data_IF_293170291337
#
_entry.id   IF_293170291337
#
_cell.length_a   1.000
_cell.length_b   1.000
_cell.length_c   1.000
_cell.angle_alpha   90.00
_cell.angle_beta   90.00
_cell.angle_gamma   90.00
#
_symmetry.space_group_name_H-M   'P 1'
#
loop_
_entity.id
_entity.type
_entity.pdbx_description
1 polymer ?
#
# COMPACT_ATOMS: atom_id res chain seq x y z
N UNK A 1 -46.39 25.29 23.27
CA UNK A 1 -46.06 24.39 24.57
C UNK A 1 -46.28 23.17 24.58
N UNK A 2 -47.10 22.46 23.32
CA UNK A 2 -47.65 21.59 23.00
C UNK A 2 -46.90 20.06 21.79
N UNK A 3 -45.75 20.72 21.27
CA UNK A 3 -45.16 19.51 20.20
C UNK A 3 -43.74 18.64 20.67
N UNK A 4 -43.07 18.57 21.63
CA UNK A 4 -42.32 18.27 22.56
C UNK A 4 -42.54 17.58 23.07
N UNK A 5 -43.89 16.66 23.67
CA UNK A 5 -44.26 15.60 24.23
C UNK A 5 -44.82 14.36 23.43
N UNK A 6 -45.12 14.31 22.14
CA UNK A 6 -45.30 13.58 21.04
C UNK A 6 -43.86 13.04 20.67
N UNK A 7 -43.10 13.36 20.60
CA UNK A 7 -41.40 12.96 20.13
C UNK A 7 -40.99 11.74 21.29
N UNK A 8 -41.18 11.82 22.31
CA UNK A 8 -40.83 10.93 23.63
C UNK A 8 -41.18 9.31 23.22
N UNK A 9 -42.49 9.62 23.06
CA UNK A 9 -43.94 8.23 23.04
C UNK A 9 -43.16 7.18 21.58
N UNK A 10 -42.21 7.51 20.77
CA UNK A 10 -42.57 6.88 19.22
C UNK A 10 -40.67 6.21 19.45
N UNK A 11 -40.19 6.34 20.35
CA UNK A 11 -38.71 5.95 20.50
C UNK A 11 -38.87 4.55 21.42
N UNK A 12 -40.23 4.51 22.76
CA UNK A 12 -39.69 3.69 23.16
C UNK A 12 -40.52 2.41 22.80
N UNK A 13 -41.47 2.22 21.13
CA UNK A 13 -41.77 1.24 20.77
C UNK A 13 -40.55 0.53 19.40
N UNK A 14 -39.88 1.10 19.73
CA UNK A 14 -38.34 0.45 18.39
C UNK A 14 -37.35 -0.12 19.20
N UNK A 15 -37.57 -0.30 20.70
CA UNK A 15 -36.38 -0.96 21.15
C UNK A 15 -37.20 -2.18 21.90
N UNK A 16 -38.49 -2.45 21.96
CA UNK A 16 -38.64 -3.81 22.50
C UNK A 16 -39.40 -4.80 21.52
N UNK A 17 -38.79 -5.02 20.10
CA UNK A 17 -38.67 -6.02 18.95
C UNK A 17 -37.34 -6.53 18.91
N UNK A 18 -36.28 -6.03 19.98
CA UNK A 18 -34.78 -6.69 19.50
C UNK A 18 -34.56 -7.87 20.88
N UNK A 19 -35.43 -7.75 21.67
CA UNK A 19 -35.27 -9.33 22.70
C UNK A 19 -35.66 -10.31 22.68
N UNK A 20 -36.87 -10.46 21.97
CA UNK A 20 -37.23 -11.45 21.60
C UNK A 20 -37.27 -12.55 20.17
N UNK A 21 -35.67 -12.42 19.95
CA UNK A 21 -35.48 -13.08 18.68
C UNK A 21 -34.30 -14.09 19.70
N UNK A 22 -33.97 -14.14 20.67
CA UNK A 22 -33.45 -14.78 21.60
C UNK A 22 -33.38 -16.59 21.66
N UNK A 23 -35.00 -17.08 21.03
CA UNK A 23 -35.26 -18.05 21.31
C UNK A 23 -35.40 -18.96 20.22
N UNK A 24 -34.67 -18.83 19.66
CA UNK A 24 -34.24 -19.94 18.20
C UNK A 24 -33.17 -20.85 18.00
N UNK A 25 -32.50 -20.82 19.01
CA UNK A 25 -31.05 -21.81 18.77
C UNK A 25 -30.88 -23.08 20.07
N UNK A 26 -32.13 -23.58 19.22
CA UNK A 26 -32.48 -25.06 19.65
C UNK A 26 -32.84 -25.67 18.41
N UNK A 27 -31.56 -26.29 17.27
CA UNK A 27 -31.31 -27.35 16.77
C UNK A 27 -30.35 -28.23 17.26
N UNK A 28 -30.02 -29.43 17.62
CA UNK A 28 -29.55 -30.42 17.83
C UNK A 28 -28.32 -30.51 18.64
N UNK A 29 -28.13 -30.68 19.78
CA UNK A 29 -27.11 -30.77 20.45
C UNK A 29 -26.70 -32.73 20.36
N UNK A 30 -26.37 -33.19 19.21
CA UNK A 30 -25.58 -34.41 19.04
C UNK A 30 -24.22 -34.59 20.05
N UNK A 31 -24.31 -34.84 21.04
CA UNK A 31 -23.67 -35.72 22.12
C UNK A 31 -22.95 -36.71 21.33
N UNK A 32 -21.94 -36.71 20.52
CA UNK A 32 -20.68 -37.52 20.41
C UNK A 32 -20.24 -37.32 21.53
N UNK A 33 -20.46 -38.46 22.50
CA UNK A 33 -19.14 -39.09 23.39
C UNK A 33 -18.22 -39.86 22.80
N UNK A 34 -17.21 -38.97 23.29
CA UNK A 34 -15.54 -39.20 22.11
C UNK A 34 -15.04 -39.23 23.75
N UNK A 35 -13.93 -40.27 23.60
CA UNK A 35 -13.19 -40.52 25.07
C UNK A 35 -12.34 -39.25 25.82
N UNK A 36 -12.36 -39.78 27.31
CA UNK A 36 -11.88 -38.18 27.76
C UNK A 36 -10.05 -38.34 27.96
N UNK A 37 -9.42 -37.42 27.23
CA UNK A 37 -8.48 -37.05 27.10
C UNK A 37 -8.37 -35.32 26.98
N UNK A 38 -7.89 -34.89 28.07
CA UNK A 38 -7.54 -33.63 28.32
C UNK A 38 -8.19 -32.65 27.37
N UNK A 39 -9.74 -31.99 27.73
CA UNK A 39 -10.06 -31.05 27.07
C UNK A 39 -9.15 -29.54 27.59
N UNK A 40 -8.31 -29.25 26.70
CA UNK A 40 -6.99 -27.81 27.00
C UNK A 40 -8.65 -26.88 26.69
N UNK A 41 -9.26 -25.90 27.80
CA UNK A 41 -9.60 -24.86 27.53
C UNK A 41 -9.24 -23.81 26.72
N UNK A 42 -9.14 -24.10 25.41
CA UNK A 42 -8.03 -23.84 24.04
C UNK A 42 -9.88 -22.99 23.31
N UNK A 43 -10.31 -21.39 23.69
CA UNK A 43 -10.96 -20.99 22.69
C UNK A 43 -10.34 -20.96 21.13
N UNK A 44 -11.50 -21.42 20.47
CA UNK A 44 -11.01 -21.94 18.94
C UNK A 44 -10.82 -21.07 18.43
N UNK A 45 -9.82 -20.85 17.21
CA UNK A 45 -9.47 -19.78 16.51
C UNK A 45 -10.78 -19.21 15.54
N UNK A 46 -10.62 -18.06 15.04
CA UNK A 46 -11.83 -17.93 14.28
C UNK A 46 -12.31 -18.64 13.14
N UNK A 47 -11.00 -19.43 12.34
CA UNK A 47 -11.12 -20.34 11.52
C UNK A 47 -11.70 -21.82 12.14
N UNK A 48 -11.46 -22.08 12.85
CA UNK A 48 -11.95 -23.06 13.70
C UNK A 48 -13.42 -23.19 14.02
N UNK A 49 -13.57 -21.49 14.49
CA UNK A 49 -15.32 -21.43 14.98
C UNK A 49 -16.49 -21.47 13.75
N UNK A 50 -15.49 -20.82 12.38
CA UNK A 50 -16.44 -20.50 11.54
C UNK A 50 -16.71 -21.93 10.88
N UNK A 51 -15.68 -22.83 10.91
CA UNK A 51 -15.97 -24.31 10.38
C UNK A 51 -16.28 -25.12 11.13
N UNK A 52 -16.73 -24.76 12.02
CA UNK A 52 -17.53 -25.75 12.99
C UNK A 52 -16.53 -27.10 13.87
N UNK A 53 -15.45 -26.78 13.62
CA UNK A 53 -14.15 -28.46 13.99
C UNK A 53 -13.43 -28.09 15.15
N UNK A 54 -12.65 -28.89 15.95
CA UNK A 54 -11.90 -28.46 16.85
C UNK A 54 -10.62 -27.66 16.73
N UNK A 55 -10.19 -26.94 17.14
CA UNK A 55 -9.15 -26.58 17.25
C UNK A 55 -7.93 -27.29 17.65
N UNK A 56 -6.78 -27.93 17.05
CA UNK A 56 -5.79 -28.58 17.59
C UNK A 56 -4.70 -27.41 17.95
N UNK A 57 -3.91 -28.02 19.07
CA UNK A 57 -2.60 -26.99 19.58
C UNK A 57 -1.85 -26.96 18.50
N UNK A 58 -1.36 -27.74 17.01
CA UNK A 58 -1.03 -26.95 15.37
C UNK A 58 -1.62 -26.78 15.00
N UNK A 59 -2.79 -25.91 15.21
CA UNK A 59 -3.76 -25.51 14.00
C UNK A 59 -3.03 -24.41 13.26
N UNK A 60 -2.68 -24.46 12.14
CA UNK A 60 -2.23 -23.65 10.60
C UNK A 60 -2.72 -22.10 11.28
N UNK A 61 -3.93 -21.69 11.25
CA UNK A 61 -5.03 -20.74 11.62
C UNK A 61 -4.75 -19.91 12.95
N UNK A 62 -4.51 -20.49 13.77
CA UNK A 62 -4.92 -19.82 15.37
C UNK A 62 -3.76 -19.15 15.24
N UNK A 63 -2.09 -18.75 15.14
CA UNK A 63 -1.76 -17.43 14.83
C UNK A 63 -1.79 -16.52 14.88
N UNK A 64 -2.57 -16.61 13.31
CA UNK A 64 -2.83 -14.97 12.77
C UNK A 64 -4.24 -14.96 12.38
N UNK A 65 -5.01 -15.74 13.14
CA UNK A 65 -6.74 -15.45 12.71
C UNK A 65 -7.60 -15.75 14.35
N UNK A 66 -7.17 -14.30 15.27
CA UNK A 66 -7.90 -14.44 16.42
C UNK A 66 -9.54 -14.62 16.48
N UNK A 67 -9.95 -15.43 17.63
CA UNK A 67 -11.29 -15.01 17.87
C UNK A 67 -11.79 -14.13 17.92
N UNK A 68 -11.28 -13.29 18.19
CA UNK A 68 -11.69 -11.81 18.29
C UNK A 68 -12.38 -11.03 17.16
N UNK A 69 -11.69 -11.43 15.89
CA UNK A 69 -11.71 -10.85 14.46
C UNK A 69 -12.29 -11.52 13.40
N UNK A 70 -13.56 -12.53 14.10
CA UNK A 70 -14.24 -13.92 13.00
C UNK A 70 -14.47 -12.55 11.61
N UNK A 71 -14.30 -11.48 11.33
CA UNK A 71 -14.60 -11.31 9.69
C UNK A 71 -13.36 -11.92 9.15
N UNK A 72 -12.31 -11.26 9.73
CA UNK A 72 -10.66 -11.70 8.66
C UNK A 72 -10.97 -13.05 8.43
N UNK A 73 -11.24 -14.11 9.07
CA UNK A 73 -11.37 -15.06 8.41
C UNK A 73 -12.20 -15.82 7.37
N UNK A 74 -14.23 -14.81 8.03
CA UNK A 74 -15.12 -15.10 7.16
C UNK A 74 -14.62 -14.25 5.39
N UNK A 75 -13.95 -13.39 5.82
CA UNK A 75 -13.65 -12.80 4.31
C UNK A 75 -12.48 -13.79 3.57
N UNK A 76 -11.40 -14.36 3.96
CA UNK A 76 -10.20 -14.83 3.25
C UNK A 76 -11.14 -16.32 2.96
N UNK A 77 -11.93 -16.88 3.69
CA UNK A 77 -12.94 -18.19 3.51
C UNK A 77 -13.56 -18.29 2.20
N UNK A 78 -14.23 -17.24 2.45
CA UNK A 78 -15.32 -16.59 1.30
C UNK A 78 -14.52 -16.39 -0.04
N UNK A 79 -13.29 -15.86 0.05
CA UNK A 79 -12.71 -15.23 -1.26
C UNK A 79 -12.37 -16.39 -1.84
N UNK A 80 -11.40 -17.08 -1.08
CA UNK A 80 -10.01 -18.13 -1.36
C UNK A 80 -10.33 -19.62 -0.68
N UNK A 81 -11.19 -19.80 0.08
CA UNK A 81 -11.57 -20.94 0.90
C UNK A 81 -10.73 -21.24 1.54
N UNK A 82 -11.14 -22.35 2.84
CA UNK A 82 -9.87 -22.47 3.85
C UNK A 82 -8.76 -23.67 3.32
N UNK A 83 -9.18 -24.26 2.62
CA UNK A 83 -8.22 -25.33 2.11
C UNK A 83 -6.57 -24.57 1.23
N UNK A 84 -7.18 -23.56 0.40
CA UNK A 84 -6.23 -22.51 -0.32
C UNK A 84 -5.62 -21.94 0.66
N UNK A 85 -5.97 -20.73 1.43
CA UNK A 85 -5.42 -20.23 2.50
C UNK A 85 -4.59 -20.93 3.80
N UNK A 86 -4.93 -22.36 3.70
CA UNK A 86 -3.79 -22.88 4.68
C UNK A 86 -2.38 -23.54 3.84
N UNK A 87 -2.47 -23.75 2.51
CA UNK A 87 -1.79 -24.12 1.51
C UNK A 87 -0.63 -22.84 1.58
N UNK A 88 -1.86 -21.21 0.99
CA UNK A 88 -0.49 -20.59 0.84
C UNK A 88 0.43 -19.91 1.99
N UNK A 89 0.10 -20.42 3.34
CA UNK A 89 0.51 -20.19 4.38
C UNK A 89 1.95 -20.88 4.78
N UNK A 90 1.84 -22.42 4.42
CA UNK A 90 2.10 -23.60 4.49
C UNK A 90 3.69 -23.18 3.37
N UNK A 91 3.16 -22.13 1.99
CA UNK A 91 4.12 -22.50 1.31
C UNK A 91 5.42 -21.04 1.35
N UNK A 92 4.89 -20.48 2.54
CA UNK A 92 5.58 -19.31 3.36
C UNK A 92 6.38 -19.55 4.49
N UNK A 93 7.67 -18.80 4.23
CA UNK A 93 8.09 -18.95 5.77
C UNK A 93 7.75 -18.56 6.72
N UNK A 94 7.94 -19.33 8.07
CA UNK A 94 7.36 -18.95 9.32
C UNK A 94 7.12 -17.52 9.95
N UNK A 95 8.31 -17.11 9.46
CA UNK A 95 8.46 -15.56 9.51
C UNK A 95 7.32 -14.11 9.18
N UNK A 96 6.73 -14.63 7.88
CA UNK A 96 6.39 -14.01 7.01
C UNK A 96 5.08 -14.45 6.91
N UNK A 97 4.58 -15.52 7.42
CA UNK A 97 3.24 -16.07 7.27
C UNK A 97 2.11 -15.32 8.14
N UNK A 98 2.44 -14.69 8.72
CA UNK A 98 1.39 -12.99 9.31
C UNK A 98 1.41 -12.21 8.76
N UNK A 99 2.23 -11.58 7.98
CA UNK A 99 2.05 -10.58 6.94
C UNK A 99 1.45 -11.11 5.33
N UNK A 100 1.67 -12.43 5.42
CA UNK A 100 0.59 -13.44 4.18
C UNK A 100 -0.65 -13.29 5.19
N UNK A 101 -0.97 -13.79 6.03
CA UNK A 101 -2.37 -13.75 6.60
C UNK A 101 -3.10 -11.91 6.21
N UNK A 102 -2.30 -11.49 6.60
CA UNK A 102 -2.54 -9.91 6.63
C UNK A 102 -3.11 -9.35 4.91
N UNK A 103 -2.00 -9.76 4.04
CA UNK A 103 -2.18 -9.43 2.64
C UNK A 103 -3.70 -10.52 1.99
N UNK A 104 -3.78 -11.22 2.43
CA UNK A 104 -4.49 -12.38 2.39
C UNK A 104 -6.28 -11.46 2.40
N UNK A 105 -6.30 -11.28 4.10
CA UNK A 105 -7.20 -10.61 4.41
C UNK A 105 -7.74 -9.19 3.54
N UNK A 106 -6.69 -8.77 3.43
CA UNK A 106 -6.98 -6.98 2.54
C UNK A 106 -7.75 -7.45 1.66
N UNK A 107 -6.90 -8.36 0.34
CA UNK A 107 -7.40 -9.02 -0.88
C UNK A 107 -8.75 -9.57 -0.48
N UNK A 108 -9.07 -10.50 -0.14
CA UNK A 108 -10.16 -10.56 0.40
C UNK A 108 -11.34 -9.78 0.39
N UNK A 109 -11.04 -8.65 1.33
CA UNK A 109 -12.05 -7.43 1.77
C UNK A 109 -11.78 -6.68 0.50
N UNK A 110 -11.35 -6.51 -0.07
CA UNK A 110 -11.53 -5.51 -1.34
C UNK A 110 -12.06 -6.12 -2.59
N UNK A 111 -11.49 -7.80 -2.81
CA UNK A 111 -12.42 -8.51 -3.73
C UNK A 111 -14.14 -8.25 -3.19
N UNK A 112 -14.31 -8.54 -1.89
CA UNK A 112 -15.87 -8.39 -1.48
C UNK A 112 -16.20 -7.10 -2.01
N UNK A 113 -15.73 -5.97 -1.90
CA UNK A 113 -16.71 -4.76 -2.43
C UNK A 113 -16.21 -4.45 -3.82
N UNK A 114 -15.59 -5.20 -4.37
CA UNK A 114 -15.32 -4.78 -6.02
C UNK A 114 -15.24 -6.14 -6.36
N UNK A 115 -16.48 -6.95 -6.19
CA UNK A 115 -16.20 -9.16 -6.96
C UNK A 115 -15.52 -8.39 -8.44
N UNK A 116 -15.50 -7.57 -9.21
CA UNK A 116 -14.70 -7.24 -10.51
C UNK A 116 -13.81 -7.45 -10.94
N UNK A 117 -13.28 -6.25 -10.44
CA UNK A 117 -11.61 -5.83 -10.28
C UNK A 117 -11.04 -5.66 -8.82
N UNK A 118 -11.33 -6.35 -7.66
CA UNK A 118 -10.78 -6.35 -6.37
C UNK A 118 -9.54 -5.20 -6.07
N UNK A 119 -8.22 -5.82 -5.94
CA UNK A 119 -7.01 -5.22 -5.67
C UNK A 119 -6.43 -4.82 -7.23
N UNK A 120 -7.12 -4.91 -8.32
CA UNK A 120 -6.94 -4.40 -9.63
C UNK A 120 -7.04 -3.52 -9.72
N UNK A 121 -8.50 -3.02 -9.38
CA UNK A 121 -8.75 -1.80 -9.18
C UNK A 121 -7.70 -0.76 -8.55
N UNK A 122 -7.57 -1.07 -7.65
CA UNK A 122 -6.78 0.14 -6.69
C UNK A 122 -5.56 -0.39 -7.21
N UNK A 123 -5.26 -1.05 -7.64
CA UNK A 123 -3.74 -1.11 -8.81
C UNK A 123 -3.77 0.00 -10.23
N UNK A 124 -4.76 -0.02 -10.93
CA UNK A 124 -5.40 0.68 -11.85
C UNK A 124 -5.16 2.54 -11.44
N UNK A 125 -6.17 2.12 -10.24
CA UNK A 125 -6.62 4.21 -9.68
C UNK A 125 -5.27 4.82 -9.56
N UNK A 126 -4.01 3.52 -8.81
CA UNK A 126 -2.90 4.52 -8.37
C UNK A 126 -1.87 4.61 -9.59
N UNK A 127 -1.85 3.81 -10.23
CA UNK A 127 -1.13 3.74 -12.08
C UNK A 127 -1.41 5.18 -12.46
N UNK A 128 -2.74 5.58 -12.53
CA UNK A 128 -3.28 6.38 -13.23
C UNK A 128 -2.86 7.82 -12.44
N UNK A 129 -3.28 7.58 -11.17
CA UNK A 129 -2.85 8.93 -10.56
C UNK A 129 -1.26 9.67 -10.10
N UNK A 130 -0.22 8.14 -10.55
CA UNK A 130 1.06 7.99 -10.74
C UNK A 130 1.59 8.95 -11.74
N UNK A 131 0.99 8.60 -12.53
CA UNK A 131 1.05 9.46 -14.27
C UNK A 131 0.22 10.71 -14.45
N UNK A 132 -0.59 10.87 -13.51
CA UNK A 132 -0.96 12.40 -13.50
C UNK A 132 0.03 13.38 -12.52
N UNK A 133 0.37 12.78 -11.86
CA UNK A 133 1.11 13.90 -11.08
C UNK A 133 2.47 13.75 -11.67
N UNK A 134 2.82 12.66 -12.23
CA UNK A 134 4.07 13.29 -13.13
C UNK A 134 4.07 13.91 -14.34
N UNK A 135 2.85 14.05 -14.68
CA UNK A 135 2.49 14.93 -15.70
C UNK A 135 2.29 16.20 -15.65
N UNK A 136 1.95 16.61 -14.11
CA UNK A 136 1.81 17.91 -13.48
C UNK A 136 3.27 18.25 -13.54
N UNK A 137 3.87 17.55 -12.48
CA UNK A 137 5.66 17.76 -12.20
C UNK A 137 6.00 18.05 -13.63
N UNK A 138 6.23 17.18 -14.87
CA UNK A 138 6.74 17.64 -16.14
C UNK A 138 6.35 19.02 -16.55
N UNK A 139 4.61 19.27 -16.42
CA UNK A 139 4.43 20.71 -16.61
C UNK A 139 5.07 21.72 -16.52
N UNK A 140 5.16 21.70 -14.97
CA UNK A 140 5.99 22.77 -13.79
C UNK A 140 6.89 23.00 -14.34
N UNK A 141 7.83 21.79 -14.09
CA UNK A 141 9.21 22.25 -14.85
C UNK A 141 9.29 22.40 -16.30
N UNK A 142 8.67 22.39 -17.41
CA UNK A 142 8.77 22.70 -18.37
C UNK A 142 8.46 24.38 -18.52
N UNK A 143 7.67 25.13 -17.43
CA UNK A 143 6.98 26.90 -17.38
C UNK A 143 8.72 26.94 -16.33
N UNK A 144 9.17 26.26 -15.56
CA UNK A 144 10.38 26.81 -14.93
C UNK A 144 11.64 27.18 -15.99
N UNK A 145 11.70 26.25 -16.66
CA UNK A 145 12.76 26.05 -17.95
C UNK A 145 12.26 27.27 -18.70
N UNK A 146 11.12 27.68 -19.39
CA UNK A 146 10.25 28.74 -19.90
C UNK A 146 10.62 30.01 -19.52
N UNK A 147 10.80 29.97 -18.51
CA UNK A 147 11.03 31.15 -17.27
C UNK A 147 12.23 31.65 -17.66
N UNK A 148 12.92 30.66 -17.18
CA UNK A 148 14.24 30.91 -16.83
C UNK A 148 15.23 31.33 -18.57
N UNK A 149 15.09 30.45 -19.52
CA UNK A 149 15.34 30.97 -20.72
C UNK A 149 14.63 31.92 -21.12
N UNK A 150 13.60 33.03 -21.06
CA UNK A 150 13.14 34.27 -20.70
C UNK A 150 14.29 34.89 -20.22
N UNK A 151 14.10 35.12 -18.98
CA UNK A 151 15.13 35.97 -18.48
C UNK A 151 16.13 36.09 -18.72
N UNK A 152 17.27 34.60 -19.51
CA UNK A 152 18.26 34.67 -20.31
C UNK A 152 18.46 35.45 -21.62
N UNK A 153 17.36 35.34 -22.23
CA UNK A 153 17.19 36.48 -23.03
C UNK A 153 16.94 38.09 -23.08
N UNK A 154 16.79 38.52 -21.78
CA UNK A 154 16.67 40.01 -21.45
C UNK A 154 17.83 40.47 -21.21
N UNK A 155 18.95 39.92 -21.06
CA UNK A 155 20.50 40.55 -20.91
C UNK A 155 20.40 40.57 -22.16
N UNK A 156 20.97 42.12 -22.61
CA UNK A 156 22.02 42.01 -23.95
C UNK A 156 23.25 41.33 -23.98
N UNK A 157 23.97 40.79 -24.84
CA UNK A 157 25.07 40.70 -24.82
C UNK A 157 25.44 41.68 -25.24
N UNK A 158 26.36 42.63 -24.09
CA UNK A 158 27.86 43.78 -23.43
C UNK A 158 28.20 43.43 -24.81
N UNK A 159 28.30 44.38 -25.85
CA UNK A 159 29.02 44.45 -27.09
C UNK A 159 30.44 44.96 -26.86
N UNK A 160 31.21 43.62 -26.47
CA UNK A 160 32.91 44.41 -26.72
C UNK A 160 33.60 43.27 -27.65
N UNK A 161 34.14 44.47 -29.35
CA UNK A 161 34.40 43.78 -29.84
C UNK A 161 35.72 43.14 -29.76
N UNK A 162 36.11 42.52 -30.86
CA UNK A 162 37.32 41.78 -30.82
C UNK A 162 37.32 40.87 -32.39
N UNK A 163 37.55 41.75 -33.43
CA UNK A 163 37.92 41.03 -34.99
C UNK A 163 39.36 40.35 -34.87
N UNK A 164 40.20 39.74 -36.68
CA UNK A 164 41.15 39.76 -36.85
C UNK A 164 41.34 38.28 -36.59
N UNK A 165 42.13 37.45 -37.41
CA UNK A 165 42.65 37.31 -38.87
C UNK A 165 42.73 36.10 -39.83
N UNK A 166 42.95 36.30 -41.06
CA UNK A 166 42.76 35.83 -42.09
C UNK A 166 43.75 34.55 -42.43
N UNK A 167 43.12 33.26 -43.29
CA UNK A 167 44.04 33.34 -44.37
C UNK A 167 44.54 31.54 -44.62
N UNK A 168 43.48 30.83 -45.50
CA UNK A 168 44.56 30.66 -46.42
C UNK A 168 43.59 29.71 -47.24
N UNK A 169 43.57 29.37 -48.90
CA UNK A 169 43.59 29.16 -49.97
C UNK A 169 43.15 27.26 -50.01
N UNK A 170 42.16 27.08 -50.84
CA UNK A 170 41.20 25.68 -51.38
C UNK A 170 42.29 25.04 -52.28
N UNK A 171 42.43 24.14 -52.07
CA UNK A 171 43.01 22.94 -53.23
C UNK A 171 41.80 21.21 -53.13
N UNK A 172 41.63 21.41 -54.19
CA UNK A 172 40.64 20.00 -54.28
C UNK A 172 41.17 18.80 -54.31
N UNK A 173 40.29 17.77 -53.97
CA UNK A 173 40.27 16.17 -53.99
C UNK A 173 38.82 15.75 -53.48
N UNK A 174 38.32 14.36 -54.83
CA UNK A 174 37.61 13.70 -54.40
C UNK A 174 37.36 12.68 -53.42
N UNK A 175 36.34 11.87 -53.56
CA UNK A 175 35.95 11.18 -51.57
C UNK A 175 36.35 9.76 -51.91
N UNK A 176 36.23 9.44 -50.59
CA UNK A 176 35.63 7.72 -50.57
C UNK A 176 34.79 7.56 -49.43
N UNK A 177 33.92 6.43 -49.96
CA UNK A 177 33.38 5.85 -49.06
C UNK A 177 32.37 6.15 -47.56
N UNK A 178 31.15 5.69 -47.96
CA UNK A 178 30.08 5.50 -46.29
C UNK A 178 30.87 4.33 -45.70
N UNK A 179 30.91 4.49 -44.38
CA UNK A 179 31.19 3.49 -43.44
C UNK A 179 29.78 4.07 -42.63
N UNK A 180 28.88 3.11 -42.35
CA UNK A 180 28.01 3.41 -41.02
C UNK A 180 28.61 3.25 -39.38
N UNK A 181 28.34 4.13 -38.97
CA UNK A 181 28.54 3.78 -37.18
C UNK A 181 27.90 2.69 -36.70
N UNK A 182 28.99 1.57 -35.63
CA UNK A 182 28.23 0.46 -35.45
C UNK A 182 27.19 0.86 -34.29
N UNK A 183 26.32 -0.38 -33.78
CA UNK A 183 25.15 0.18 -33.23
C UNK A 183 25.73 0.46 -32.18
N UNK A 184 25.07 0.91 -30.96
CA UNK A 184 25.72 1.18 -29.75
C UNK A 184 25.44 0.14 -28.91
N UNK A 185 26.28 -0.31 -27.75
CA UNK A 185 26.16 -1.23 -26.96
C UNK A 185 25.21 -1.09 -26.01
N UNK A 186 24.45 -2.74 -25.35
CA UNK A 186 23.37 -2.77 -24.71
C UNK A 186 24.18 -2.20 -23.39
N UNK A 187 22.94 -1.44 -22.71
CA UNK A 187 23.21 -0.77 -21.10
C UNK A 187 23.36 -1.65 -20.30
N UNK A 188 24.80 -1.46 -19.01
CA UNK A 188 24.91 -2.29 -17.75
C UNK A 188 23.88 -2.66 -17.24
N UNK A 189 24.18 -3.79 -16.46
CA UNK A 189 22.83 -4.68 -15.64
C UNK A 189 22.79 -3.71 -14.42
N UNK A 190 21.76 -2.96 -14.06
CA UNK A 190 21.68 -2.27 -12.30
C UNK A 190 22.80 -3.17 -11.36
N UNK A 191 23.19 -2.44 -10.92
CA UNK A 191 23.42 -2.51 -9.68
C UNK A 191 22.87 -3.25 -8.51
N UNK A 192 22.78 -3.90 -7.46
CA UNK A 192 22.25 -4.11 -6.39
C UNK A 192 22.62 -3.42 -5.63
N UNK A 193 22.15 -2.85 -4.56
CA UNK A 193 23.23 -1.77 -3.45
C UNK A 193 23.36 -2.37 -2.28
N UNK A 194 24.21 -2.70 -2.02
CA UNK A 194 24.67 -2.87 -0.33
C UNK A 194 25.22 -1.50 -0.01
N UNK A 195 25.43 -1.10 0.80
CA UNK A 195 25.85 -0.74 1.96
C UNK A 195 26.61 0.96 1.76
N UNK A 196 26.33 1.67 1.79
CA UNK A 196 27.28 2.98 2.51
C UNK A 196 28.90 3.80 1.99
N UNK A 197 28.26 5.20 1.40
CA UNK A 197 29.06 5.89 1.35
C UNK A 197 30.06 6.08 2.89
N UNK A 198 31.78 6.27 2.39
CA UNK A 198 32.21 7.56 2.94
C UNK A 198 32.16 8.64 2.38
N UNK A 199 31.79 10.12 3.64
CA UNK A 199 33.24 10.73 3.26
C UNK A 199 32.92 12.01 4.45
N UNK A 200 33.14 12.49 5.59
CA UNK A 200 33.17 13.03 6.41
C UNK A 200 33.58 14.23 6.24
N UNK A 201 32.59 15.31 6.12
CA UNK A 201 32.92 16.66 6.60
C UNK A 201 31.83 17.12 6.97
N UNK A 202 31.55 17.02 8.64
CA UNK A 202 30.93 18.27 9.29
C UNK A 202 31.41 18.19 10.72
N UNK A 203 31.86 19.30 10.95
CA UNK A 203 32.08 19.37 12.73
C UNK A 203 31.01 20.16 13.55
N UNK A 204 30.99 19.39 14.31
CA UNK A 204 29.67 20.05 15.49
C UNK A 204 30.34 20.72 16.20
N UNK A 205 29.65 21.67 16.79
CA UNK A 205 29.69 21.87 18.13
C UNK A 205 28.11 21.84 19.15
N UNK A 206 28.67 20.97 19.94
CA UNK A 206 28.09 20.24 21.06
C UNK A 206 27.00 21.50 21.48
N UNK A 207 25.55 21.70 21.64
CA UNK A 207 24.69 22.15 22.84
C UNK A 207 23.65 21.41 22.67
N UNK A 208 23.10 20.99 24.39
CA UNK A 208 21.89 20.09 24.37
C UNK A 208 21.03 21.42 24.56
N UNK A 209 19.77 21.30 24.06
CA UNK A 209 18.79 22.30 24.83
C UNK A 209 17.61 21.42 24.42
N UNK A 210 17.01 21.36 24.69
CA UNK A 210 15.44 20.47 25.19
C UNK A 210 14.63 21.46 24.26
N UNK A 211 14.16 20.70 23.54
CA UNK A 211 12.67 21.38 23.04
C UNK A 211 11.49 20.54 22.98
N UNK A 212 10.85 20.35 24.39
CA UNK A 212 9.57 19.53 24.38
C UNK A 212 8.78 21.07 24.26
N UNK A 213 7.84 20.98 23.72
CA UNK A 213 6.69 21.69 23.34
C UNK A 213 6.97 22.54 21.99
N UNK A 214 6.22 21.96 21.05
CA UNK A 214 5.05 22.78 19.94
C UNK A 214 3.92 22.41 19.27
N UNK A 215 2.72 22.78 19.40
CA UNK A 215 1.79 22.73 18.92
C UNK A 215 1.04 21.85 17.96
N UNK A 216 0.19 20.65 18.38
CA UNK A 216 -1.04 19.83 17.58
C UNK A 216 -1.61 20.87 16.54
N UNK A 217 -1.73 20.61 15.19
CA UNK A 217 -2.59 20.69 14.23
C UNK A 217 -2.80 20.03 13.78
N UNK A 218 -4.42 19.22 13.78
CA UNK A 218 -4.83 18.05 13.16
C UNK A 218 -5.20 18.28 11.39
N UNK A 219 -4.48 17.49 10.72
CA UNK A 219 -4.83 17.38 9.39
C UNK A 219 -5.84 15.61 9.55
N UNK A 220 -6.63 15.89 9.55
CA UNK A 220 -7.77 14.75 8.85
C UNK A 220 -7.88 14.54 7.38
N UNK A 221 -6.77 13.56 7.18
CA UNK A 221 -7.15 13.64 5.39
C UNK A 221 -7.53 11.95 5.10
N UNK A 222 -8.98 11.88 5.48
CA UNK A 222 -9.67 10.87 4.96
C UNK A 222 -11.39 10.55 5.55
N UNK A 223 -11.51 11.02 4.54
CA UNK A 223 -13.29 11.45 4.43
C UNK A 223 -13.83 10.69 3.29
#
# INVERSE_FOLDING_TARGET
>A
MSRERERFDEIGKKIKREADVSANYQMGRRHMLGPPGTLNTITPCAACKLLRRRCAQECPFSPYFSPHEPQKFASVHKVFGASNVSKMLMEVPESQRADAANSLVYEANVRLRDPVYGCMGAISALQQQVQSLQAELNAVRAEIIKYKCREANLVPPSSHVAMLSSGAVSVAAPPPATTQPPPPPPPPPLPTTTAVTTCSIYTQPTTSTDYTTLSNDNVSYFG
#
